data_IF_549316238130
#
_entry.id   IF_549316238130
#
_cell.length_a   1.000
_cell.length_b   1.000
_cell.length_c   1.000
_cell.angle_alpha   90.00
_cell.angle_beta   90.00
_cell.angle_gamma   90.00
#
_symmetry.space_group_name_H-M   'P 1'
#
loop_
_entity.id
_entity.type
_entity.pdbx_description
1 polymer ?
#
# COMPACT_ATOMS: atom_id res chain seq x y z
N UNK A 1 -4.86 17.09 14.54
CA UNK A 1 -4.19 17.21 13.44
C UNK A 1 -3.96 15.80 12.88
N UNK A 2 -3.33 15.28 13.51
CA UNK A 2 -2.72 14.03 13.26
C UNK A 2 -3.77 13.12 12.96
N UNK A 3 -5.10 13.03 13.93
CA UNK A 3 -5.96 11.68 13.58
C UNK A 3 -7.10 12.63 12.26
N UNK A 4 -6.66 13.66 12.13
CA UNK A 4 -7.83 14.04 10.48
C UNK A 4 -7.04 13.64 9.79
N UNK A 5 -5.68 13.90 9.70
CA UNK A 5 -4.83 13.77 8.30
C UNK A 5 -5.43 11.85 7.99
N UNK A 6 -4.53 11.49 8.86
CA UNK A 6 -5.11 9.97 8.84
C UNK A 6 -6.55 9.23 8.42
N UNK A 7 -7.69 10.03 8.87
CA UNK A 7 -8.85 9.82 8.36
C UNK A 7 -9.03 9.95 7.16
N UNK A 8 -8.54 11.29 6.51
CA UNK A 8 -8.66 11.85 5.24
C UNK A 8 -8.14 10.98 4.67
N UNK A 9 -6.69 10.85 4.56
CA UNK A 9 -5.84 9.89 4.08
C UNK A 9 -6.45 8.28 3.37
N UNK A 10 -6.94 7.90 4.85
CA UNK A 10 -7.95 6.33 4.65
C UNK A 10 -8.80 6.30 3.72
N UNK A 11 -9.70 7.41 3.97
CA UNK A 11 -10.97 7.91 2.92
C UNK A 11 -10.13 7.74 1.03
N UNK A 12 -9.24 8.53 1.03
CA UNK A 12 -8.55 8.56 -0.18
C UNK A 12 -8.48 7.17 -0.79
N UNK A 13 -7.66 6.84 0.21
CA UNK A 13 -6.85 5.47 -0.17
C UNK A 13 -7.81 4.27 -0.62
N UNK A 14 -9.02 4.30 0.26
CA UNK A 14 -10.18 3.44 -0.01
C UNK A 14 -10.79 3.71 -1.27
N UNK A 15 -10.65 4.81 -1.78
CA UNK A 15 -11.06 4.78 -3.26
C UNK A 15 -10.88 4.59 -4.02
N UNK A 16 -9.28 4.31 -4.18
CA UNK A 16 -8.32 4.00 -5.45
C UNK A 16 -7.44 2.29 -5.39
N UNK A 17 -7.37 2.35 -3.58
CA UNK A 17 -7.02 0.48 -3.54
C UNK A 17 -7.88 0.42 -1.79
N UNK A 18 -8.60 -0.64 -1.42
CA UNK A 18 -9.88 -0.83 -0.63
C UNK A 18 -8.16 -1.09 0.63
N UNK A 19 -8.87 -0.59 1.68
CA UNK A 19 -7.88 -0.44 2.93
C UNK A 19 -8.80 -1.37 3.57
N UNK A 20 -7.96 -2.29 3.73
CA UNK A 20 -8.36 -3.78 4.24
C UNK A 20 -8.12 -4.42 6.07
N UNK A 21 -6.80 -3.33 6.46
CA UNK A 21 -6.99 -3.28 8.22
C UNK A 21 -6.12 -1.77 7.97
N UNK A 22 -6.50 -1.03 9.19
CA UNK A 22 -6.28 -0.38 10.14
C UNK A 22 -6.05 -0.46 11.69
N UNK A 23 -4.89 -0.27 12.14
CA UNK A 23 -4.67 -0.70 13.59
C UNK A 23 -3.40 0.31 13.79
N UNK A 24 -4.83 1.22 15.24
CA UNK A 24 -3.57 2.16 15.72
C UNK A 24 -3.00 1.29 16.95
N UNK A 25 -1.39 1.63 17.10
CA UNK A 25 -0.87 1.10 18.46
C UNK A 25 -1.12 2.08 19.26
N UNK A 26 -2.16 1.46 20.01
CA UNK A 26 -2.18 1.59 21.89
C UNK A 26 -0.99 0.73 22.72
N UNK A 27 0.13 0.52 22.10
CA UNK A 27 1.00 0.04 23.15
C UNK A 27 1.61 1.05 23.86
N UNK A 28 1.26 1.14 25.17
CA UNK A 28 2.07 1.82 26.19
C UNK A 28 2.69 0.20 26.62
N UNK A 29 4.18 -0.14 26.57
CA UNK A 29 5.08 -0.94 27.36
C UNK A 29 4.61 -0.03 29.03
N UNK A 30 4.41 -1.36 29.81
CA UNK A 30 4.50 -1.37 31.59
C UNK A 30 5.68 -0.18 31.63
N UNK A 31 5.97 0.71 31.80
CA UNK A 31 6.83 1.17 32.30
C UNK A 31 7.65 2.81 31.54
N UNK A 32 6.39 3.17 30.03
CA UNK A 32 6.94 4.19 29.19
C UNK A 32 6.03 5.40 29.63
N UNK A 33 6.40 7.09 29.36
CA UNK A 33 5.61 7.93 29.86
C UNK A 33 5.86 8.65 28.58
N UNK A 34 5.83 8.22 27.69
CA UNK A 34 5.73 8.58 26.20
C UNK A 34 5.04 8.35 24.97
N UNK A 35 3.46 7.72 24.93
CA UNK A 35 3.20 6.96 23.97
C UNK A 35 2.67 7.44 22.55
N UNK A 36 3.73 7.67 21.67
CA UNK A 36 3.54 8.40 20.45
C UNK A 36 2.33 7.53 19.69
N UNK A 37 1.28 8.00 18.93
CA UNK A 37 0.38 7.88 18.25
C UNK A 37 0.78 7.17 17.05
N UNK A 38 1.22 5.64 16.78
CA UNK A 38 0.92 5.22 15.55
C UNK A 38 0.13 4.61 14.79
N UNK A 39 -0.17 4.23 13.43
CA UNK A 39 -1.01 4.00 12.56
C UNK A 39 -1.24 3.22 11.53
N UNK A 40 -1.18 1.66 11.57
CA UNK A 40 -0.98 0.84 10.65
C UNK A 40 -1.73 0.80 9.76
N UNK A 41 -1.33 0.84 8.46
CA UNK A 41 -2.89 1.17 7.31
C UNK A 41 -2.23 -0.25 6.31
N UNK A 42 -3.31 -1.25 6.07
CA UNK A 42 -2.84 -2.00 4.68
C UNK A 42 -3.79 -1.81 4.02
N UNK A 43 -3.49 -1.34 2.59
CA UNK A 43 -4.55 -1.50 1.37
C UNK A 43 -4.00 -2.40 0.31
N UNK A 44 -4.61 -3.26 -0.56
CA UNK A 44 -4.51 -4.08 -2.00
C UNK A 44 -5.38 -3.62 -2.73
N UNK A 45 -4.62 -3.95 -3.87
CA UNK A 45 -5.48 -2.94 -5.16
C UNK A 45 -6.48 -4.36 -5.50
N UNK A 46 -6.60 -5.50 -4.95
CA UNK A 46 -7.86 -6.04 -5.14
C UNK A 46 -7.91 -7.21 -4.15
N UNK A 47 -9.54 -7.17 -3.59
CA UNK A 47 -9.36 -8.22 -2.70
C UNK A 47 -9.68 -10.00 -2.73
N UNK A 48 -10.14 -10.05 -4.02
CA UNK A 48 -10.49 -11.63 -4.75
C UNK A 48 -9.40 -12.26 -5.37
N UNK A 49 -8.31 -10.96 -5.98
CA UNK A 49 -6.77 -11.80 -6.33
C UNK A 49 -6.48 -11.89 -5.20
N UNK A 50 -5.55 -13.34 -4.91
CA UNK A 50 -4.63 -13.71 -3.93
C UNK A 50 -3.38 -12.95 -4.37
N UNK A 51 -2.71 -12.64 -5.51
CA UNK A 51 -1.48 -12.47 -6.03
C UNK A 51 -1.69 -10.82 -6.31
N UNK A 52 -2.66 -10.02 -5.91
CA UNK A 52 -2.71 -8.69 -6.26
C UNK A 52 -1.58 -7.84 -5.14
N UNK A 53 -1.01 -6.89 -6.08
CA UNK A 53 -0.38 -6.00 -4.97
C UNK A 53 -1.27 -5.82 -3.82
N UNK A 54 -0.43 -5.37 -2.67
CA UNK A 54 -0.89 -5.05 -1.65
C UNK A 54 0.32 -3.67 -0.82
N UNK A 55 0.01 -2.93 0.06
CA UNK A 55 0.91 -2.15 0.78
C UNK A 55 0.32 -2.13 2.55
N UNK A 56 1.56 -1.92 2.98
CA UNK A 56 1.67 -1.86 4.68
C UNK A 56 2.24 -0.39 4.68
N UNK A 57 1.51 0.20 5.69
CA UNK A 57 2.00 1.66 6.14
C UNK A 57 1.86 1.56 7.48
N UNK A 58 3.50 2.40 8.26
CA UNK A 58 3.23 2.97 9.73
C UNK A 58 3.59 4.15 9.41
N UNK A 59 2.62 5.24 9.58
CA UNK A 59 2.13 6.53 10.18
C UNK A 59 2.52 6.98 11.46
N UNK A 60 3.51 7.64 11.62
CA UNK A 60 3.84 7.95 13.19
C UNK A 60 3.83 9.63 13.30
N UNK A 61 3.36 10.15 14.33
CA UNK A 61 3.53 11.55 14.44
C UNK A 61 4.80 11.96 15.23
N UNK A 62 5.61 12.67 14.43
CA UNK A 62 6.72 13.68 14.52
C UNK A 62 6.15 15.02 14.89
N UNK A 63 6.09 15.29 16.43
CA UNK A 63 6.10 16.54 15.96
C UNK A 63 5.03 17.65 15.58
N UNK A 64 5.37 18.02 14.72
CA UNK A 64 4.34 18.80 13.86
C UNK A 64 4.31 18.23 12.13
N UNK A 65 4.66 16.93 12.16
CA UNK A 65 4.61 16.22 10.85
C UNK A 65 4.42 14.71 10.82
N UNK A 66 3.69 14.25 9.76
CA UNK A 66 3.60 12.70 9.91
C UNK A 66 4.66 12.46 8.94
N UNK A 67 5.28 11.02 9.56
CA UNK A 67 6.24 10.15 8.73
C UNK A 67 5.21 9.01 8.55
N UNK A 68 5.26 8.53 7.36
CA UNK A 68 4.38 7.43 6.62
C UNK A 68 6.24 6.35 6.07
N UNK A 69 6.23 5.55 7.10
CA UNK A 69 6.78 4.18 6.57
C UNK A 69 5.97 3.39 5.65
N UNK A 70 6.56 3.02 4.56
CA UNK A 70 5.78 2.05 3.67
C UNK A 70 6.63 0.64 2.83
N UNK A 71 5.62 -0.58 3.30
CA UNK A 71 6.10 -1.42 2.45
C UNK A 71 5.27 -2.22 1.20
N UNK A 72 5.85 -1.98 0.04
CA UNK A 72 4.70 -2.68 -1.20
C UNK A 72 5.19 -3.91 -1.47
N UNK A 73 4.46 -4.51 -1.28
CA UNK A 73 4.34 -6.03 -2.05
C UNK A 73 4.27 -6.46 -3.39
N UNK A 74 4.92 -6.43 -4.47
CA UNK A 74 4.55 -6.66 -5.77
C UNK A 74 4.73 -8.52 -6.17
N UNK A 75 3.71 -8.94 -6.06
CA UNK A 75 3.95 -10.36 -6.68
C UNK A 75 4.58 -10.42 -8.25
N UNK A 76 5.38 -11.54 -8.11
CA UNK A 76 6.18 -11.79 -9.46
C UNK A 76 5.58 -12.18 -10.38
N UNK A 77 4.05 -12.41 -10.95
CA UNK A 77 3.74 -12.79 -11.93
C UNK A 77 4.04 -13.27 -13.47
N UNK A 78 5.19 -13.33 -13.32
CA UNK A 78 6.16 -13.67 -14.83
C UNK A 78 6.05 -12.56 -15.88
N UNK A 79 5.21 -11.17 -15.49
CA UNK A 79 4.88 -10.51 -16.27
C UNK A 79 5.80 -9.67 -16.66
N UNK A 80 6.86 -9.56 -15.86
CA UNK A 80 7.69 -7.91 -16.07
C UNK A 80 9.23 -8.69 -15.71
N UNK A 81 10.20 -8.31 -16.44
CA UNK A 81 11.64 -8.29 -15.97
C UNK A 81 12.42 -7.89 -14.84
N UNK A 82 12.66 -7.75 -14.04
CA UNK A 82 13.86 -7.06 -12.97
C UNK A 82 14.07 -5.61 -13.08
N UNK A 83 14.74 -5.67 -14.32
CA UNK A 83 15.08 -4.67 -15.26
C UNK A 83 13.75 -3.42 -15.44
N UNK A 84 12.72 -3.78 -15.40
CA UNK A 84 11.88 -3.35 -15.94
C UNK A 84 11.07 -2.61 -14.44
N UNK A 85 10.94 -3.63 -13.59
CA UNK A 85 10.39 -3.30 -12.40
C UNK A 85 11.45 -2.01 -11.80
N UNK A 86 12.54 -2.37 -11.54
CA UNK A 86 13.25 -1.16 -11.12
C UNK A 86 13.58 0.20 -11.91
N UNK A 87 13.46 -0.07 -13.28
CA UNK A 87 13.29 1.36 -14.22
C UNK A 87 11.80 2.12 -13.80
N UNK A 88 10.83 1.00 -13.91
CA UNK A 88 9.28 1.30 -13.08
C UNK A 88 9.46 2.05 -11.78
N UNK A 89 10.31 1.40 -11.06
CA UNK A 89 10.06 1.94 -9.61
C UNK A 89 10.71 3.45 -9.57
N UNK A 90 12.10 3.88 -10.48
CA UNK A 90 12.44 4.83 -10.46
C UNK A 90 12.23 5.75 -11.34
N UNK A 91 10.97 5.56 -11.97
CA UNK A 91 10.49 6.41 -12.90
C UNK A 91 9.48 7.49 -12.34
N UNK A 92 8.82 6.52 -11.26
CA UNK A 92 7.70 7.14 -10.15
C UNK A 92 8.19 7.82 -8.86
N UNK A 93 9.06 7.34 -7.80
CA UNK A 93 9.19 7.99 -6.91
C UNK A 93 10.95 7.83 -6.44
N UNK A 94 11.82 7.47 -7.56
CA UNK A 94 13.47 7.93 -7.36
C UNK A 94 14.04 7.14 -7.19
N UNK A 95 15.05 7.07 -6.55
CA UNK A 95 16.43 5.90 -5.95
C UNK A 95 15.06 5.35 -4.27
N UNK A 96 14.21 4.05 -4.82
CA UNK A 96 14.00 3.43 -3.69
C UNK A 96 14.76 2.13 -3.23
N UNK A 97 14.65 1.47 -2.06
CA UNK A 97 14.82 0.66 -1.59
C UNK A 97 14.17 -0.84 -2.59
N UNK A 98 14.50 -1.42 -3.86
CA UNK A 98 13.82 -2.78 -3.62
C UNK A 98 14.68 -3.95 -3.45
N UNK A 99 13.77 -4.95 -3.33
CA UNK A 99 14.50 -6.55 -2.82
C UNK A 99 13.44 -7.39 -3.25
N UNK A 100 14.39 -8.16 -3.69
CA UNK A 100 13.57 -9.45 -4.20
C UNK A 100 13.33 -10.64 -3.06
N UNK A 101 12.06 -10.67 -2.81
CA UNK A 101 11.61 -12.15 -1.51
C UNK A 101 11.37 -13.48 -2.19
N UNK A 102 12.35 -14.12 -2.38
CA UNK A 102 12.51 -15.39 -2.58
C UNK A 102 11.76 -16.50 -1.66
N UNK A 103 10.56 -16.90 -1.75
CA UNK A 103 9.96 -17.98 -0.78
C UNK A 103 11.00 -19.17 -0.17
N UNK A 104 11.19 -19.26 1.07
CA UNK A 104 11.82 -20.62 1.02
C UNK A 104 11.24 -22.08 1.12
N UNK A 105 11.73 -22.96 0.48
CA UNK A 105 11.09 -24.16 -0.26
C UNK A 105 9.94 -23.86 -1.45
N UNK A 106 10.04 -22.87 -2.20
CA UNK A 106 9.24 -22.86 -2.93
C UNK A 106 7.58 -22.93 -2.77
N UNK A 107 7.15 -22.66 -1.38
CA UNK A 107 6.11 -22.86 -0.91
C UNK A 107 5.26 -21.31 -1.54
N UNK A 108 5.60 -20.54 -2.67
CA UNK A 108 5.21 -19.48 -2.59
C UNK A 108 5.64 -18.80 -3.90
N UNK A 109 4.97 -17.77 -3.96
CA UNK A 109 5.43 -16.39 -5.32
C UNK A 109 6.99 -15.86 -5.07
N UNK A 110 8.05 -15.63 -5.97
CA UNK A 110 8.93 -14.64 -5.97
C UNK A 110 8.14 -13.25 -5.61
N UNK A 111 8.21 -12.38 -4.61
CA UNK A 111 7.79 -10.87 -4.53
C UNK A 111 8.96 -9.64 -4.60
N UNK A 112 8.41 -9.21 -5.25
CA UNK A 112 9.10 -7.56 -5.51
C UNK A 112 8.65 -6.41 -3.86
N UNK A 113 9.70 -6.27 -3.08
CA UNK A 113 9.11 -5.44 -1.97
C UNK A 113 10.12 -4.17 -2.51
N UNK A 114 9.19 -3.62 -2.46
CA UNK A 114 9.28 -1.52 -2.57
C UNK A 114 9.54 -1.29 -1.37
N UNK A 115 10.12 -0.60 -0.03
CA UNK A 115 10.44 0.09 0.72
C UNK A 115 10.64 1.75 0.65
N UNK A 116 10.16 2.31 1.18
CA UNK A 116 10.45 3.87 1.56
C UNK A 116 9.69 4.65 2.34
N UNK A 117 10.00 6.00 2.62
CA UNK A 117 9.42 6.91 3.35
C UNK A 117 9.22 8.01 3.14
N UNK A 118 7.86 8.06 3.36
CA UNK A 118 7.52 10.09 3.49
C UNK A 118 7.41 10.97 4.79
N UNK A 119 7.64 12.25 4.55
CA UNK A 119 7.58 13.03 5.29
C UNK A 119 6.42 13.88 5.46
N UNK A 120 5.58 14.18 6.01
CA UNK A 120 4.30 15.18 5.71
C UNK A 120 4.04 16.10 6.71
N UNK A 121 3.96 17.51 6.18
CA UNK A 121 3.71 18.75 7.49
C UNK A 121 2.38 18.52 7.80
N UNK A 122 2.04 18.42 9.13
CA UNK A 122 0.39 18.67 9.47
C UNK A 122 0.21 20.05 9.55
N UNK A 123 1.31 21.09 9.46
CA UNK A 123 0.41 22.70 9.20
C UNK A 123 1.05 23.12 8.48
N UNK A 124 0.47 22.64 6.99
CA UNK A 124 1.75 23.61 5.69
C UNK A 124 0.54 25.13 5.67
N UNK A 125 0.65 26.39 5.91
CA UNK A 125 0.22 27.32 6.07
C UNK A 125 -0.78 27.56 4.55
N UNK A 126 -0.38 27.25 3.28
CA UNK A 126 -0.78 27.24 1.96
C UNK A 126 -1.28 25.97 1.37
N UNK A 127 -1.07 25.03 1.88
CA UNK A 127 -2.02 23.56 0.97
C UNK A 127 -2.90 23.43 1.56
N UNK A 128 -3.94 22.86 1.03
CA UNK A 128 -4.93 21.97 1.41
C UNK A 128 -4.80 20.63 1.82
N UNK A 129 -5.19 20.06 2.69
CA UNK A 129 -4.17 18.89 3.28
C UNK A 129 -4.28 17.75 1.92
N UNK A 130 -5.80 17.97 1.37
CA UNK A 130 -6.33 17.03 0.48
C UNK A 130 -5.45 16.77 -0.39
N UNK A 131 -4.58 17.56 -1.13
CA UNK A 131 -3.67 17.49 -2.15
C UNK A 131 -2.73 16.65 -1.33
N UNK A 132 -2.22 16.84 -0.98
CA UNK A 132 -0.78 16.44 -0.26
C UNK A 132 -1.16 14.32 0.12
N UNK A 133 -2.69 15.02 0.84
CA UNK A 133 -2.57 13.12 1.00
C UNK A 133 -3.16 12.60 -0.51
N UNK A 134 -3.67 13.19 -1.36
CA UNK A 134 -4.09 12.46 -2.95
C UNK A 134 -2.78 11.91 -3.53
N UNK A 135 -1.81 13.38 -3.92
CA UNK A 135 -0.14 12.84 -4.35
C UNK A 135 0.06 11.39 -3.98
N UNK A 136 -0.12 11.51 -2.78
CA UNK A 136 0.72 10.55 -1.30
C UNK A 136 0.02 9.11 -1.88
N UNK A 137 -1.67 8.93 -1.60
CA UNK A 137 -2.16 8.24 -2.57
C UNK A 137 -2.18 7.11 -4.18
N UNK A 138 -1.77 8.53 -4.50
CA UNK A 138 -1.83 8.51 -6.41
C UNK A 138 -0.22 7.39 -6.29
N UNK A 139 0.90 8.01 -6.11
CA UNK A 139 2.02 7.89 -5.61
C UNK A 139 1.75 5.80 -5.21
N UNK A 140 1.35 5.69 -3.98
CA UNK A 140 1.30 4.49 -3.26
C UNK A 140 0.75 3.66 -4.52
N UNK A 141 -0.05 3.87 -5.11
CA UNK A 141 -1.51 2.73 -5.96
C UNK A 141 -0.15 2.82 -7.45
N UNK A 142 0.69 3.76 -7.53
CA UNK A 142 1.14 3.65 -9.02
C UNK A 142 2.54 2.55 -8.39
N UNK A 143 2.67 2.37 -7.56
CA UNK A 143 3.88 1.72 -7.00
C UNK A 143 3.36 0.41 -7.07
N UNK A 144 2.56 0.44 -6.64
CA UNK A 144 1.66 -1.33 -6.64
C UNK A 144 1.31 -1.84 -8.02
N UNK A 145 1.31 -0.89 -9.10
CA UNK A 145 0.70 -0.99 -10.48
C UNK A 145 2.12 -1.49 -11.09
N UNK A 146 3.53 -1.33 -10.64
CA UNK A 146 4.69 -1.43 -11.28
C UNK A 146 4.85 -3.05 -11.79
N UNK A 147 4.43 -4.18 -11.01
CA UNK A 147 4.76 -5.30 -11.54
C UNK A 147 3.38 -5.71 -13.06
N UNK A 148 2.96 -4.48 -13.26
CA UNK A 148 1.96 -4.69 -14.60
C UNK A 148 0.22 -4.77 -14.02
N UNK A 149 -0.01 -5.35 -13.05
CA UNK A 149 -1.34 -5.19 -12.27
C UNK A 149 -2.18 -4.42 -12.72
N UNK A 150 -3.11 -5.07 -13.40
CA UNK A 150 -4.63 -4.33 -14.31
C UNK A 150 -5.88 -5.43 -13.81
N UNK A 151 -6.12 -4.73 -13.33
CA UNK A 151 -7.73 -5.12 -12.81
C UNK A 151 -8.93 -5.61 -13.63
N UNK A 152 -8.49 -5.73 -14.92
CA UNK A 152 -9.40 -6.11 -16.44
C UNK A 152 -8.92 -7.69 -16.66
N UNK A 153 -8.02 -8.47 -15.64
CA UNK A 153 -7.59 -9.54 -15.81
C UNK A 153 -8.21 -10.00 -14.61
N UNK A 154 -8.86 -9.75 -13.77
CA UNK A 154 -9.74 -10.02 -12.68
C UNK A 154 -10.61 -10.40 -13.07
N UNK A 155 -11.63 -9.53 -13.58
CA UNK A 155 -12.97 -9.56 -13.86
C UNK A 155 -13.70 -11.53 -14.70
N UNK A 156 -12.65 -11.32 -15.85
CA UNK A 156 -13.32 -12.45 -16.88
C UNK A 156 -12.93 -14.13 -16.53
N UNK A 157 -12.34 -14.34 -15.41
CA UNK A 157 -11.97 -15.41 -14.80
C UNK A 157 -13.16 -15.89 -13.97
N UNK A 158 -13.80 -15.03 -13.13
CA UNK A 158 -14.09 -15.84 -11.96
C UNK A 158 -15.63 -15.67 -12.05
N UNK A 159 -16.52 -14.66 -13.44
CA UNK A 159 -17.82 -14.79 -13.59
C UNK A 159 -17.95 -15.74 -14.51
N UNK A 160 -17.55 -16.94 -15.16
CA UNK A 160 -17.96 -18.03 -15.97
C UNK A 160 -18.31 -19.33 -15.27
N UNK A 161 -17.71 -19.05 -13.69
CA UNK A 161 -17.58 -20.32 -13.38
C UNK A 161 -18.85 -20.36 -12.16
N UNK A 162 -19.81 -19.49 -12.26
CA UNK A 162 -20.22 -18.87 -11.24
C UNK A 162 -22.08 -18.75 -11.83
N UNK A 163 -22.33 -19.88 -12.68
CA UNK A 163 -23.70 -20.40 -12.51
C UNK A 163 -24.25 -21.14 -13.51
N UNK A 164 -24.31 -22.56 -13.16
CA UNK A 164 -25.08 -23.68 -13.71
C UNK A 164 -26.11 -24.22 -12.45
N UNK A 165 -27.05 -23.53 -12.16
CA UNK A 165 -28.25 -24.17 -11.38
C UNK A 165 -28.73 -24.81 -12.14
N UNK A 166 -28.91 -26.26 -12.34
CA UNK A 166 -29.43 -27.21 -12.94
C UNK A 166 -31.07 -27.11 -12.37
N UNK A 167 -31.53 -26.67 -13.53
CA UNK A 167 -32.96 -26.58 -13.33
C UNK A 167 -33.88 -28.12 -13.51
N UNK A 168 -34.34 -28.52 -12.21
CA UNK A 168 -35.45 -29.57 -11.58
C UNK A 168 -36.14 -29.47 -12.45
#
# INVERSE_FOLDING_TARGET
MYETWIKMFIDILDEMAPVTVVRSRLELPLGSVTGDLSTQIRARLDLLDENSPWCDLDCQQAEDEVHVAYMIHVPSLNKRTDEEIVENVKSIAGTLSISLLTPVGHIGQDTYVIKGSIQVPLDHPTDNPNSATHDMAELLVSLMKVGGFSHEDASDKEADDLVVWGEE
#
